data_IF_675973246069
#
_entry.id   IF_675973246069
#
_cell.length_a   1.000
_cell.length_b   1.000
_cell.length_c   1.000
_cell.angle_alpha   90.00
_cell.angle_beta   90.00
_cell.angle_gamma   90.00
#
_symmetry.space_group_name_H-M   'P 1'
#
loop_
_entity.id
_entity.type
_entity.pdbx_description
1 polymer ?
#
# COMPACT_ATOMS: atom_id res chain seq x y z
N UNK A 1 24.09 -20.32 5.60
CA UNK A 1 25.21 -19.66 4.36
C UNK A 1 25.56 -18.38 4.74
N UNK A 2 27.12 -17.90 4.20
CA UNK A 2 27.18 -16.63 4.60
C UNK A 2 26.65 -15.66 3.39
N UNK A 3 25.89 -14.57 3.63
CA UNK A 3 25.92 -13.70 3.02
C UNK A 3 26.57 -12.65 2.81
N UNK A 4 27.17 -12.28 1.87
CA UNK A 4 27.94 -10.64 1.42
C UNK A 4 27.08 -9.69 1.08
N UNK A 5 26.73 -9.18 1.92
CA UNK A 5 25.85 -8.24 1.93
C UNK A 5 26.19 -6.78 2.36
N UNK A 6 25.01 -5.66 2.22
CA UNK A 6 25.39 -4.19 2.72
C UNK A 6 24.10 -4.50 3.32
N UNK A 7 23.71 -3.98 4.81
CA UNK A 7 22.55 -3.82 5.26
C UNK A 7 21.97 -2.77 4.77
N UNK A 8 20.32 -2.79 4.98
CA UNK A 8 20.29 -1.66 4.21
C UNK A 8 19.87 -0.22 5.51
N UNK A 9 19.75 -0.27 6.68
CA UNK A 9 19.89 0.31 7.69
C UNK A 9 21.66 1.06 7.39
N UNK A 10 22.78 0.62 6.24
CA UNK A 10 23.69 1.65 5.75
C UNK A 10 23.76 2.01 4.54
N UNK A 11 22.85 1.68 4.03
CA UNK A 11 22.65 2.06 2.11
C UNK A 11 23.06 3.16 1.88
N UNK A 12 22.40 4.04 2.54
CA UNK A 12 22.58 5.81 2.44
C UNK A 12 24.42 5.97 2.62
N UNK A 13 25.06 5.70 3.95
CA UNK A 13 26.60 5.72 3.96
C UNK A 13 27.04 5.10 2.71
N UNK A 14 26.77 3.83 2.55
CA UNK A 14 27.66 3.53 1.53
C UNK A 14 27.58 4.21 -0.07
N UNK A 15 25.94 4.50 -0.11
CA UNK A 15 25.67 5.62 -1.46
C UNK A 15 27.01 6.42 -1.05
N UNK A 16 26.90 7.26 -0.06
CA UNK A 16 27.56 8.64 -0.09
C UNK A 16 29.03 8.54 -0.52
N UNK A 17 29.42 7.25 0.41
CA UNK A 17 31.06 6.44 0.27
C UNK A 17 31.17 6.76 -1.36
N UNK A 18 30.17 6.46 -2.36
CA UNK A 18 30.39 5.91 -3.60
C UNK A 18 30.45 7.23 -4.18
N UNK A 19 30.27 8.13 -4.00
CA UNK A 19 29.63 9.66 -4.61
C UNK A 19 28.31 9.52 -4.73
N UNK A 20 27.12 8.52 -4.32
CA UNK A 20 25.97 8.73 -5.07
C UNK A 20 25.29 9.60 -3.98
N UNK A 21 24.92 10.79 -4.79
CA UNK A 21 24.03 11.73 -3.87
C UNK A 21 22.76 11.44 -3.71
N UNK A 22 22.18 11.87 -2.74
CA UNK A 22 21.06 11.60 -2.37
C UNK A 22 19.78 12.66 -3.53
N UNK A 23 18.79 12.31 -3.96
CA UNK A 23 18.15 12.29 -5.18
C UNK A 23 18.88 12.40 -6.34
N UNK A 24 19.98 11.45 -6.61
CA UNK A 24 20.68 11.86 -7.93
C UNK A 24 19.93 10.76 -8.75
N UNK A 25 20.33 10.56 -10.32
CA UNK A 25 19.91 9.59 -11.21
C UNK A 25 19.86 8.56 -10.88
N UNK A 26 21.32 8.24 -10.15
CA UNK A 26 21.79 6.71 -9.73
C UNK A 26 21.28 6.57 -8.64
N UNK A 27 21.08 7.32 -7.25
CA UNK A 27 20.13 6.91 -6.32
C UNK A 27 18.87 6.69 -6.61
N UNK A 28 18.48 7.56 -7.45
CA UNK A 28 17.06 6.73 -8.01
C UNK A 28 16.66 5.39 -8.73
N UNK A 29 17.49 5.57 -9.39
CA UNK A 29 18.26 3.92 -9.83
C UNK A 29 18.02 2.86 -9.16
N UNK A 30 18.67 2.66 -8.02
CA UNK A 30 19.37 2.28 -6.72
C UNK A 30 18.25 2.04 -6.25
N UNK A 31 17.40 2.64 -5.70
CA UNK A 31 16.30 2.94 -5.02
C UNK A 31 14.91 1.75 -5.66
N UNK A 32 14.87 2.59 -7.30
CA UNK A 32 14.06 1.49 -7.74
C UNK A 32 14.42 0.01 -7.85
N UNK A 33 15.40 -0.61 -8.02
CA UNK A 33 16.00 -1.93 -8.07
C UNK A 33 15.96 -2.71 -6.15
N UNK A 34 16.27 -1.98 -5.42
CA UNK A 34 15.86 -2.27 -4.55
C UNK A 34 14.34 -2.76 -4.36
N UNK A 35 13.46 -1.88 -4.64
CA UNK A 35 12.28 -1.50 -4.48
C UNK A 35 11.78 -2.84 -5.07
N UNK A 36 12.17 -3.04 -6.11
CA UNK A 36 11.77 -4.08 -7.06
C UNK A 36 12.13 -5.40 -6.83
N UNK A 37 12.99 -5.86 -6.01
CA UNK A 37 13.96 -7.53 -5.53
C UNK A 37 12.97 -7.14 -4.14
N UNK A 38 12.58 -6.28 -3.11
CA UNK A 38 12.11 -6.26 -2.12
C UNK A 38 10.44 -6.98 -2.46
N UNK A 39 9.66 -6.10 -3.28
CA UNK A 39 8.36 -6.09 -3.49
C UNK A 39 8.67 -7.95 -4.20
N UNK A 40 9.48 -8.29 -4.67
CA UNK A 40 9.75 -9.56 -5.37
C UNK A 40 9.73 -10.33 -4.29
N UNK A 41 10.64 -10.20 -3.29
CA UNK A 41 11.16 -11.18 -2.22
C UNK A 41 9.45 -11.71 -1.43
N UNK A 42 9.11 -10.42 -1.32
CA UNK A 42 7.91 -10.50 -0.14
C UNK A 42 6.90 -10.96 -0.88
N UNK A 43 6.46 -10.31 -2.06
CA UNK A 43 5.36 -11.35 -2.85
C UNK A 43 5.64 -12.97 -3.35
N UNK A 44 6.66 -13.22 -3.58
CA UNK A 44 7.31 -14.70 -3.87
C UNK A 44 7.27 -15.32 -2.56
N UNK A 45 7.58 -15.14 -1.24
CA UNK A 45 7.39 -15.42 0.36
C UNK A 45 5.69 -15.71 0.64
N UNK A 46 4.89 -14.32 0.45
CA UNK A 46 3.58 -14.50 0.72
C UNK A 46 2.89 -15.52 -0.46
N UNK A 47 2.70 -14.86 -1.79
CA UNK A 47 1.95 -16.06 -2.60
C UNK A 47 2.41 -17.17 -3.04
N UNK A 48 3.95 -17.50 -2.78
CA UNK A 48 4.56 -18.81 -2.92
C UNK A 48 3.55 -19.59 -1.76
N UNK A 49 4.96 -19.86 -1.11
CA UNK A 49 4.63 -21.01 0.15
C UNK A 49 4.12 -20.45 1.16
N UNK A 50 3.12 -19.43 1.35
CA UNK A 50 2.59 -18.28 2.26
C UNK A 50 3.27 -17.99 3.49
N UNK A 51 4.21 -17.32 3.64
CA UNK A 51 5.06 -17.17 4.66
C UNK A 51 5.07 -15.58 5.01
N UNK A 52 4.93 -14.73 5.66
CA UNK A 52 5.40 -13.26 6.06
C UNK A 52 6.60 -13.33 7.01
N UNK A 53 7.35 -12.79 6.60
CA UNK A 53 8.71 -12.21 7.86
C UNK A 53 8.04 -10.95 8.60
N UNK A 54 7.95 -11.05 9.59
CA UNK A 54 7.02 -10.29 11.21
C UNK A 54 8.10 -9.33 11.54
N UNK A 55 9.22 -9.40 11.26
CA UNK A 55 10.33 -8.65 11.62
C UNK A 55 11.39 -7.81 10.40
N UNK A 56 11.05 -6.51 9.22
CA UNK A 56 11.70 -6.59 8.23
C UNK A 56 12.24 -5.29 8.24
N UNK A 57 13.04 -5.18 9.67
CA UNK A 57 13.89 -4.01 9.95
C UNK A 57 14.92 -3.94 8.98
N UNK A 58 15.16 -2.43 8.44
CA UNK A 58 15.87 -2.20 7.91
C UNK A 58 17.47 -3.19 8.36
N UNK A 59 17.87 -3.55 9.36
CA UNK A 59 18.67 -4.12 9.67
C UNK A 59 18.62 -5.92 9.08
N UNK A 60 17.67 -6.33 8.85
CA UNK A 60 17.66 -7.87 8.41
C UNK A 60 17.47 -7.64 6.85
N UNK A 61 17.55 -7.05 5.98
CA UNK A 61 17.63 -6.40 4.66
C UNK A 61 18.98 -6.43 4.12
N UNK A 62 19.35 -7.40 3.51
CA UNK A 62 20.57 -7.15 2.89
C UNK A 62 21.07 -6.76 1.18
N UNK A 63 21.38 -5.53 1.43
CA UNK A 63 21.70 -5.10 -0.43
C UNK A 63 22.81 -5.93 -0.83
N UNK A 64 22.76 -6.57 -2.02
CA UNK A 64 23.65 -7.38 -2.19
C UNK A 64 24.44 -6.75 -3.81
N UNK A 65 25.74 -6.99 -4.07
CA UNK A 65 26.67 -6.15 -5.06
C UNK A 65 25.63 -6.05 -6.47
N UNK A 66 24.76 -6.72 -6.67
CA UNK A 66 24.04 -7.02 -7.99
C UNK A 66 22.50 -6.44 -8.05
N UNK A 67 22.57 -5.49 -6.33
CA UNK A 67 21.18 -4.85 -6.67
C UNK A 67 20.23 -6.07 -6.03
N UNK A 68 19.98 -7.09 -5.33
CA UNK A 68 18.98 -8.13 -5.18
C UNK A 68 19.16 -8.13 -3.68
N UNK A 69 17.76 -8.40 -3.06
CA UNK A 69 17.78 -8.71 -1.41
C UNK A 69 18.39 -9.69 -1.30
N UNK A 70 18.63 -9.55 0.23
CA UNK A 70 18.34 -10.86 0.84
C UNK A 70 18.08 -10.76 2.13
N UNK A 71 17.01 -11.49 2.71
CA UNK A 71 16.34 -11.25 4.24
C UNK A 71 16.92 -12.16 5.26
N UNK A 72 17.23 -11.78 6.36
CA UNK A 72 17.55 -12.49 7.59
C UNK A 72 17.17 -12.39 8.53
N UNK A 73 16.94 -13.20 9.40
CA UNK A 73 16.37 -13.52 10.74
C UNK A 73 15.49 -13.61 10.30
N UNK A 74 14.71 -14.81 10.62
CA UNK A 74 13.38 -15.33 10.37
C UNK A 74 12.95 -16.14 11.85
N UNK A 75 13.01 -15.26 12.79
CA UNK A 75 13.48 -15.40 14.35
C UNK A 75 11.58 -14.88 14.59
N UNK A 76 10.76 -14.29 13.49
CA UNK A 76 9.37 -14.46 13.35
C UNK A 76 9.03 -14.18 12.29
N UNK A 77 7.75 -15.32 12.20
CA UNK A 77 7.21 -15.46 10.62
C UNK A 77 5.64 -16.52 11.06
N UNK A 78 5.37 -16.08 9.91
CA UNK A 78 4.06 -16.66 10.11
C UNK A 78 3.54 -17.12 8.79
N UNK A 79 2.63 -17.82 8.94
CA UNK A 79 2.09 -18.98 7.91
C UNK A 79 0.93 -18.79 7.33
N UNK A 80 0.66 -18.47 6.34
CA UNK A 80 -0.88 -17.82 5.83
C UNK A 80 -1.19 -19.22 5.29
N UNK A 81 -2.35 -19.61 5.62
CA UNK A 81 -3.65 -20.56 4.47
C UNK A 81 -3.92 -19.68 3.29
N UNK A 82 -4.14 -20.87 2.59
CA UNK A 82 -3.71 -20.27 0.88
C UNK A 82 -5.47 -19.31 0.99
N UNK A 83 -6.29 -19.63 1.55
CA UNK A 83 -7.48 -18.86 1.51
C UNK A 83 -6.97 -17.42 1.90
N UNK A 84 -6.44 -17.43 2.95
CA UNK A 84 -5.62 -16.16 3.45
C UNK A 84 -4.50 -14.97 2.46
N UNK A 85 -3.96 -16.13 1.89
CA UNK A 85 -3.40 -15.59 0.67
C UNK A 85 -4.27 -15.23 -0.54
N UNK A 86 -5.06 -15.64 -0.87
CA UNK A 86 -6.50 -15.85 -2.04
C UNK A 86 -6.94 -14.50 -1.23
N UNK A 87 -7.23 -13.96 -0.41
CA UNK A 87 -7.81 -12.71 0.27
C UNK A 87 -6.81 -11.73 0.34
N UNK A 88 -5.49 -11.91 0.06
CA UNK A 88 -4.72 -10.93 0.17
C UNK A 88 -4.76 -10.47 -1.01
N UNK A 89 -4.24 -11.38 -1.95
CA UNK A 89 -4.25 -10.93 -3.81
C UNK A 89 -5.61 -9.87 -3.68
N UNK A 90 -6.53 -10.72 -3.55
CA UNK A 90 -7.92 -10.39 -3.58
C UNK A 90 -7.60 -8.54 -3.38
N UNK A 91 -7.24 -8.36 -2.36
CA UNK A 91 -7.27 -6.96 -1.36
C UNK A 91 -6.79 -6.07 -2.59
N UNK A 92 -5.46 -6.70 -2.59
CA UNK A 92 -4.31 -5.62 -3.38
C UNK A 92 -4.96 -5.62 -4.65
N UNK A 93 -5.54 -6.35 -5.32
CA UNK A 93 -6.06 -6.14 -6.69
C UNK A 93 -7.57 -4.90 -6.70
N UNK A 94 -8.31 -5.24 -5.44
CA UNK A 94 -9.35 -3.96 -5.09
C UNK A 94 -8.95 -2.60 -4.84
N UNK A 95 -7.75 -2.44 -4.05
CA UNK A 95 -6.85 -1.15 -3.49
C UNK A 95 -6.85 -0.45 -5.22
N UNK A 96 -6.02 -1.70 -6.11
CA UNK A 96 -5.24 -0.84 -7.24
C UNK A 96 -6.41 -0.51 -8.19
N UNK A 97 -7.42 -1.24 -8.42
CA UNK A 97 -8.64 -0.75 -8.93
C UNK A 97 -9.28 0.38 -8.50
N UNK A 98 -9.47 0.65 -7.39
CA UNK A 98 -10.14 1.46 -6.44
C UNK A 98 -9.43 3.23 -6.69
N UNK A 99 -7.66 2.96 -6.72
CA UNK A 99 -6.91 3.83 -7.23
C UNK A 99 -6.96 4.24 -8.41
N UNK A 100 -7.08 3.60 -9.99
CA UNK A 100 -7.57 3.48 -11.04
C UNK A 100 -8.69 4.22 -11.30
N UNK A 101 -9.87 4.27 -10.50
CA UNK A 101 -11.14 4.88 -10.12
C UNK A 101 -11.11 6.15 -9.40
N UNK A 102 -10.11 6.30 -8.94
CA UNK A 102 -10.36 7.85 -8.06
C UNK A 102 -9.34 8.50 -9.04
N UNK A 103 -7.81 7.88 -9.81
CA UNK A 103 -7.74 9.10 -10.41
C UNK A 103 -8.87 9.43 -11.92
N UNK A 104 -9.15 8.27 -12.36
CA UNK A 104 -10.68 9.41 -13.50
C UNK A 104 -11.74 9.80 -12.52
N UNK A 105 -11.88 10.03 -11.83
CA UNK A 105 -12.72 11.18 -10.62
C UNK A 105 -11.80 12.21 -10.53
N UNK A 106 -10.60 12.33 -10.15
CA UNK A 106 -10.05 13.44 -10.28
C UNK A 106 -9.65 14.10 -11.33
N UNK A 107 -10.10 13.62 -12.79
CA UNK A 107 -9.65 14.00 -13.98
C UNK A 107 -11.13 14.53 -14.35
N UNK A 108 -12.22 13.55 -14.04
CA UNK A 108 -13.59 14.09 -14.58
C UNK A 108 -13.80 15.71 -13.16
N UNK A 109 -13.44 15.71 -12.28
CA UNK A 109 -13.78 16.92 -11.94
C UNK A 109 -13.20 18.35 -11.94
N UNK A 110 -11.87 17.94 -12.26
CA UNK A 110 -11.02 19.55 -13.00
C UNK A 110 -12.12 19.17 -14.46
N UNK A 111 -12.30 18.89 -14.81
CA UNK A 111 -12.83 18.83 -16.54
C UNK A 111 -14.20 19.50 -16.17
N UNK A 112 -14.99 18.93 -15.10
CA UNK A 112 -16.28 19.28 -15.27
C UNK A 112 -16.11 21.54 -14.54
N UNK A 113 -14.83 21.69 -13.40
CA UNK A 113 -14.13 22.40 -13.36
C UNK A 113 -14.07 23.90 -14.31
N UNK A 114 -13.32 23.07 -15.43
CA UNK A 114 -13.43 23.59 -16.54
C UNK A 114 -14.50 24.15 -17.87
N UNK A 115 -15.62 23.24 -17.23
CA UNK A 115 -16.79 23.47 -18.48
C UNK A 115 -17.18 24.94 -18.46
N UNK A 116 -17.18 25.35 -19.90
CA UNK A 116 -17.39 26.80 -19.87
C UNK A 116 -19.14 26.96 -20.62
N UNK A 117 -19.63 26.05 -21.09
CA UNK A 117 -20.92 26.14 -21.55
C UNK A 117 -22.15 24.92 -20.86
N UNK A 118 -23.20 25.25 -20.93
CA UNK A 118 -24.38 24.28 -20.18
C UNK A 118 -24.18 23.26 -20.38
N UNK A 119 -24.55 22.86 -22.13
CA UNK A 119 -24.41 21.54 -22.39
C UNK A 119 -23.41 20.76 -22.19
N UNK A 120 -22.25 20.87 -22.32
CA UNK A 120 -20.94 20.34 -22.06
C UNK A 120 -20.81 20.27 -20.51
N UNK A 121 -21.17 20.86 -19.34
CA UNK A 121 -21.30 20.96 -18.32
C UNK A 121 -22.06 19.95 -17.83
N UNK A 122 -23.29 19.82 -18.22
CA UNK A 122 -24.62 18.75 -18.25
C UNK A 122 -23.95 17.38 -18.64
N UNK A 123 -22.83 17.16 -19.78
CA UNK A 123 -21.97 15.72 -20.11
C UNK A 123 -21.06 15.34 -19.34
N UNK A 124 -20.41 16.32 -18.32
CA UNK A 124 -19.45 16.20 -17.49
C UNK A 124 -19.85 16.08 -16.21
N UNK A 125 -21.13 16.65 -15.78
CA UNK A 125 -22.07 16.31 -14.26
C UNK A 125 -22.26 14.73 -14.28
N UNK A 126 -22.61 14.39 -15.50
CA UNK A 126 -23.21 12.89 -16.11
C UNK A 126 -22.17 11.53 -15.65
N UNK A 127 -20.82 12.22 -16.37
CA UNK A 127 -19.40 11.77 -16.29
C UNK A 127 -18.90 11.56 -15.09
N UNK A 128 -19.02 12.31 -13.72
CA UNK A 128 -18.59 12.81 -12.42
C UNK A 128 -19.52 11.56 -11.59
N UNK A 129 -20.76 11.69 -11.98
CA UNK A 129 -21.73 10.94 -11.70
C UNK A 129 -21.28 9.63 -11.75
N UNK A 130 -21.48 9.16 -12.95
CA UNK A 130 -21.11 7.57 -13.57
C UNK A 130 -19.61 7.18 -12.19
N UNK A 131 -18.90 7.80 -12.30
CA UNK A 131 -16.96 7.51 -12.18
C UNK A 131 -17.48 7.23 -10.03
N UNK A 132 -17.73 8.10 -9.87
CA UNK A 132 -18.32 8.43 -8.46
C UNK A 132 -19.51 6.90 -7.79
N UNK A 133 -20.01 6.95 -8.76
CA UNK A 133 -21.01 5.83 -8.14
C UNK A 133 -20.08 4.63 -8.47
N UNK A 134 -19.47 4.30 -9.23
CA UNK A 134 -18.42 3.54 -9.16
C UNK A 134 -17.06 3.04 -8.40
N UNK A 135 -16.94 4.80 -7.57
CA UNK A 135 -15.76 4.23 -6.51
C UNK A 135 -16.59 4.11 -5.46
N UNK A 136 -17.61 4.37 -5.06
CA UNK A 136 -18.54 3.74 -3.98
C UNK A 136 -18.79 2.06 -3.78
N UNK A 137 -18.99 2.00 -5.13
CA UNK A 137 -19.21 0.25 -5.58
C UNK A 137 -18.28 -0.34 -5.11
N UNK A 138 -16.67 0.14 -4.98
CA UNK A 138 -15.50 -0.37 -5.25
C UNK A 138 -15.22 -0.37 -3.60
N UNK A 139 -15.89 1.11 -2.65
CA UNK A 139 -15.55 0.90 -1.48
C UNK A 139 -16.32 -0.35 -0.96
N UNK A 140 -17.35 -0.31 -1.22
CA UNK A 140 -18.33 -1.29 -0.17
C UNK A 140 -17.94 -2.97 -0.78
N UNK A 141 -17.09 -2.85 -1.49
CA UNK A 141 -16.25 -3.99 -2.18
C UNK A 141 -15.08 -4.37 -0.99
N UNK A 142 -14.41 -3.41 -0.90
CA UNK A 142 -13.23 -3.50 -0.11
C UNK A 142 -13.36 -3.47 1.59
N UNK A 143 -14.56 -2.54 1.65
CA UNK A 143 -15.44 -2.82 2.95
C UNK A 143 -15.03 -4.53 3.64
N UNK A 144 -16.40 -5.06 2.76
CA UNK A 144 -16.50 -6.31 2.35
C UNK A 144 -14.71 -7.47 2.52
N UNK A 145 -14.67 -7.43 1.57
CA UNK A 145 -13.02 -8.00 2.04
C UNK A 145 -12.28 -7.92 3.33
N UNK A 146 -11.99 -6.64 4.00
CA UNK A 146 -11.49 -6.07 5.18
C UNK A 146 -12.35 -6.95 6.22
N UNK A 147 -13.29 -6.77 5.84
CA UNK A 147 -14.17 -7.79 7.08
C UNK A 147 -13.74 -9.27 6.47
N UNK A 148 -14.27 -9.62 6.08
CA UNK A 148 -13.37 -11.04 5.68
C UNK A 148 -12.09 -11.57 6.35
N UNK A 149 -11.70 -10.84 6.79
CA UNK A 149 -10.15 -11.17 7.41
C UNK A 149 -10.64 -10.86 8.95
N UNK A 150 -11.39 -10.78 9.35
CA UNK A 150 -11.71 -10.29 10.67
C UNK A 150 -11.37 -8.67 11.48
N UNK A 151 -11.55 -8.25 10.39
CA UNK A 151 -11.37 -6.58 11.08
C UNK A 151 -12.46 -6.14 11.73
N UNK A 152 -12.13 -5.69 12.94
CA UNK A 152 -13.69 -4.92 13.74
C UNK A 152 -13.00 -3.53 14.27
N UNK A 153 -14.16 -2.69 13.99
CA UNK A 153 -14.23 -0.87 14.12
C UNK A 153 -14.54 -1.15 15.58
N UNK A 154 -14.06 0.41 15.84
CA UNK A 154 -14.85 0.80 17.31
C UNK A 154 -15.99 1.33 16.84
N UNK A 155 -17.17 1.12 17.85
CA UNK A 155 -18.80 1.56 17.75
C UNK A 155 -18.45 3.17 17.42
N UNK A 156 -19.41 3.19 16.52
CA UNK A 156 -19.68 4.57 15.88
C UNK A 156 -18.79 4.90 14.77
N UNK A 157 -17.61 4.37 14.36
CA UNK A 157 -16.91 4.44 13.05
C UNK A 157 -17.51 4.38 12.40
N UNK A 158 -17.66 5.01 10.91
CA UNK A 158 -18.06 5.03 9.63
C UNK A 158 -17.33 3.61 8.84
N UNK A 159 -18.50 2.75 8.05
CA UNK A 159 -17.52 1.56 7.49
C UNK A 159 -16.52 1.43 6.93
N UNK A 160 -16.41 2.76 5.82
CA UNK A 160 -15.74 3.42 4.48
C UNK A 160 -13.81 3.03 5.81
N UNK A 161 -13.88 2.97 7.02
CA UNK A 161 -12.44 2.98 7.67
C UNK A 161 -12.35 1.55 7.39
N UNK A 162 -12.74 0.60 6.95
CA UNK A 162 -12.22 -0.51 6.51
C UNK A 162 -11.40 -0.33 5.12
N UNK A 163 -11.90 0.40 3.88
CA UNK A 163 -11.12 0.23 3.05
C UNK A 163 -10.15 1.27 2.74
N UNK A 164 -10.38 2.51 3.81
CA UNK A 164 -9.38 3.56 3.71
C UNK A 164 -8.18 2.87 4.49
N UNK A 165 -8.75 1.95 5.28
CA UNK A 165 -7.32 0.67 6.04
C UNK A 165 -6.67 0.17 4.86
N UNK A 166 -7.44 -0.29 4.38
CA UNK A 166 -6.92 -1.11 2.55
C UNK A 166 -5.71 0.02 1.83
N UNK A 167 -6.26 1.04 1.74
CA UNK A 167 -5.87 1.93 0.75
C UNK A 167 -4.18 2.02 1.46
N UNK A 168 -4.49 2.57 2.74
CA UNK A 168 -3.25 3.01 3.62
C UNK A 168 -2.45 1.98 3.44
N UNK A 169 -2.81 0.89 3.90
CA UNK A 169 -1.96 -0.64 3.72
C UNK A 169 -1.35 -0.71 2.30
N UNK A 170 -1.89 -1.15 1.25
CA UNK A 170 -1.68 -1.86 -0.01
C UNK A 170 -1.67 -1.02 -1.15
N UNK A 171 -2.14 0.64 -0.75
CA UNK A 171 -2.27 1.23 -2.09
C UNK A 171 -1.24 2.13 -2.26
N UNK A 172 -0.70 2.85 -3.15
CA UNK A 172 0.31 3.91 -3.76
C UNK A 172 0.04 5.42 -3.58
N UNK A 173 -1.15 5.52 -2.31
CA UNK A 173 -1.26 6.71 -2.42
C UNK A 173 -1.12 7.83 -2.04
N UNK A 174 -0.61 9.03 -2.41
CA UNK A 174 -0.27 10.41 -2.40
C UNK A 174 -0.41 11.10 -1.62
N UNK A 175 -0.09 12.22 -0.83
CA UNK A 175 -0.04 12.28 0.37
C UNK A 175 -1.41 13.55 0.04
N UNK A 176 -1.76 13.76 -0.82
CA UNK A 176 -2.94 14.63 -1.41
C UNK A 176 -4.31 14.08 -1.59
N UNK A 177 -4.58 12.26 -1.85
CA UNK A 177 -5.29 11.23 -1.48
C UNK A 177 -6.20 11.59 -0.86
N UNK A 178 -7.33 11.33 -0.85
CA UNK A 178 -8.35 11.90 0.13
C UNK A 178 -9.08 10.15 -0.24
N UNK A 179 -9.03 9.50 1.24
CA UNK A 179 -9.06 8.27 1.49
C UNK A 179 -10.99 8.01 1.40
N UNK A 180 -11.24 6.64 1.14
CA UNK A 180 -12.93 6.83 1.72
C UNK A 180 -13.49 7.13 3.29
N UNK A 181 -14.29 7.85 3.03
CA UNK A 181 -14.95 8.47 4.57
C UNK A 181 -14.36 9.47 4.57
N UNK A 182 -13.18 10.14 3.62
CA UNK A 182 -12.43 11.59 4.50
C UNK A 182 -11.49 11.12 5.35
N UNK A 183 -11.29 9.98 5.46
CA UNK A 183 -10.09 10.15 6.34
C UNK A 183 -8.57 10.42 5.86
N UNK A 184 -7.83 10.94 6.37
CA UNK A 184 -6.27 11.23 6.39
C UNK A 184 -5.68 10.08 5.67
N UNK A 185 -4.50 10.21 4.86
CA UNK A 185 -3.72 8.78 4.28
C UNK A 185 -2.50 9.03 5.64
N UNK A 186 -2.68 9.74 6.52
CA UNK A 186 -1.50 9.66 7.25
C UNK A 186 -1.59 8.68 8.42
N UNK A 187 -0.74 8.05 8.84
CA UNK A 187 -0.80 6.82 10.04
C UNK A 187 -0.86 7.68 11.13
N UNK A 188 -0.71 8.63 11.42
CA UNK A 188 -0.37 8.99 12.91
C UNK A 188 -1.12 10.37 12.54
N UNK A 189 -1.73 10.51 12.05
CA UNK A 189 -2.65 11.61 12.00
C UNK A 189 -4.15 11.69 13.16
N UNK A 190 -4.76 12.34 13.73
CA UNK A 190 -6.07 12.06 14.65
C UNK A 190 -7.41 11.16 13.86
N UNK A 191 -7.10 11.61 12.33
CA UNK A 191 -8.40 10.81 11.58
C UNK A 191 -7.72 9.95 10.86
N UNK A 192 -6.89 9.10 11.37
CA UNK A 192 -6.30 8.38 10.09
C UNK A 192 -7.18 7.11 10.64
N UNK A 193 -7.40 5.97 9.30
CA UNK A 193 -8.46 5.53 9.41
C UNK A 193 -7.81 4.00 10.45
N UNK A 194 -6.89 3.74 10.39
CA UNK A 194 -5.96 2.74 11.46
C UNK A 194 -6.69 2.94 12.96
N UNK A 195 -6.50 4.30 13.58
CA UNK A 195 -6.90 4.53 14.66
C UNK A 195 -8.34 4.28 15.17
N UNK A 196 -9.39 3.86 14.10
CA UNK A 196 -10.42 3.22 14.05
C UNK A 196 -10.87 1.81 14.34
N UNK A 197 -9.63 1.22 14.40
CA UNK A 197 -10.02 -0.63 14.03
C UNK A 197 -9.43 -0.69 15.38
N UNK A 198 -10.63 -1.35 15.87
CA UNK A 198 -10.59 -1.88 17.38
C UNK A 198 -9.58 -3.45 17.31
N UNK A 199 -10.23 -4.74 16.14
CA UNK A 199 -9.61 -5.64 15.93
C UNK A 199 -8.62 -5.78 15.11
N UNK A 200 -7.47 -5.96 14.87
CA UNK A 200 -6.50 -6.72 13.70
C UNK A 200 -6.33 -8.04 13.72
N UNK A 201 -6.43 -8.88 12.97
CA UNK A 201 -5.78 -10.20 12.78
C UNK A 201 -4.04 -9.93 12.76
N UNK A 202 -3.22 -10.75 13.63
CA UNK A 202 -2.11 -10.59 13.61
C UNK A 202 -1.41 -11.03 12.48
N UNK A 203 -1.82 -11.67 11.89
CA UNK A 203 -1.44 -11.87 10.44
C UNK A 203 -1.29 -10.46 9.14
N UNK A 204 -2.46 -9.81 9.44
CA UNK A 204 -2.66 -8.43 8.85
C UNK A 204 -1.64 -7.25 9.64
N UNK A 205 -1.34 -7.81 10.90
CA UNK A 205 -0.22 -6.64 11.64
C UNK A 205 0.99 -6.88 10.99
N UNK A 206 1.45 -8.06 10.65
CA UNK A 206 2.58 -8.32 10.22
C UNK A 206 2.47 -8.03 8.86
N UNK A 207 1.66 -7.93 7.91
CA UNK A 207 1.53 -7.31 6.50
C UNK A 207 1.58 -6.23 6.54
N UNK A 208 1.20 -5.23 7.47
CA UNK A 208 1.24 -4.24 7.67
C UNK A 208 2.30 -3.35 7.38
N UNK A 209 3.23 -4.18 8.51
CA UNK A 209 4.72 -3.60 8.91
C UNK A 209 5.43 -3.28 8.00
N UNK A 210 5.03 -5.21 6.99
CA UNK A 210 6.35 -5.37 5.91
C UNK A 210 5.89 -3.92 5.08
N UNK A 211 4.77 -3.64 4.88
CA UNK A 211 4.34 -2.54 3.21
C UNK A 211 5.08 -1.59 3.65
N UNK A 212 4.77 -1.39 5.23
CA UNK A 212 5.29 0.16 5.61
C UNK A 212 6.76 0.22 4.96
N UNK A 213 7.53 -0.23 5.77
CA UNK A 213 8.74 -0.76 5.84
C UNK A 213 9.45 -0.73 3.70
N UNK A 214 8.18 -1.10 2.56
CA UNK A 214 8.61 -0.83 1.43
C UNK A 214 7.50 0.38 1.36
N UNK A 215 6.99 1.09 1.57
CA UNK A 215 7.07 2.51 0.83
C UNK A 215 7.53 3.61 1.16
#
# INVERSE_FOLDING_TARGET
DYIDGKPLSRLRDEMNKQGILPGSPEAKFAAQRLLTSLTEAFARMIFGPGFIHGDPHPGNIFVLDNGQTALIDCGQVKQLTFDQQRRLAELIILVSEWENIYVERTAAERALEQATEDTDRSAREGLLANVTARLQAKVAEMNAAVRGFGVELFDGTPEEAMAACAVVLFGNSRNDTVLPGGFSGLELAPDSPIRRVRSFPQELVLLGRATVLIK
#
